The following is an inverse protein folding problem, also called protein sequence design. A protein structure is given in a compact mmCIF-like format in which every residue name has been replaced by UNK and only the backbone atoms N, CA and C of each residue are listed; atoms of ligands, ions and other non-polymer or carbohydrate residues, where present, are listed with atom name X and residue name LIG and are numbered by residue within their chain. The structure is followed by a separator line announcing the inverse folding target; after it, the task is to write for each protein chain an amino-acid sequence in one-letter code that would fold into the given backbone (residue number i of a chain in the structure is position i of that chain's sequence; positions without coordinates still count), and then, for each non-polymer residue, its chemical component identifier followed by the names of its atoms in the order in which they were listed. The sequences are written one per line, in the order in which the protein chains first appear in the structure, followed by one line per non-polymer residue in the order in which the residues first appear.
data_IF_971170888316
#
_entry.id   IF_971170888316
#
_cell.length_a   1.000
_cell.length_b   1.000
_cell.length_c   1.000
_cell.angle_alpha   90.00
_cell.angle_beta   90.00
_cell.angle_gamma   90.00
#
_symmetry.space_group_name_H-M   'P 1'
#
loop_
_entity.id
_entity.type
_entity.pdbx_description
1 polymer ?
#
# COMPACT_ATOMS: atom_id res chain seq x y z
N UNK A 1 13.41 25.08 3.50
CA UNK A 1 12.63 24.07 3.26
C UNK A 1 12.04 23.37 1.77
N UNK A 2 11.82 24.61 1.20
CA UNK A 2 11.26 24.55 -0.50
C UNK A 2 11.23 25.61 -1.55
N UNK A 3 10.54 25.54 -2.08
CA UNK A 3 10.11 26.78 -3.44
C UNK A 3 8.98 27.54 -2.58
N UNK A 4 8.87 29.11 -2.64
CA UNK A 4 8.18 29.62 -2.39
C UNK A 4 6.78 29.78 -2.83
N UNK A 5 6.32 29.58 -3.98
CA UNK A 5 5.24 29.72 -4.89
C UNK A 5 4.28 28.39 -4.61
N UNK A 6 3.03 28.85 -4.67
CA UNK A 6 1.73 28.14 -4.14
C UNK A 6 1.00 28.04 -5.43
N UNK A 7 1.02 27.14 -6.62
CA UNK A 7 -0.38 27.00 -7.49
C UNK A 7 0.28 27.76 -8.63
N UNK A 8 -0.08 27.73 -10.02
CA UNK A 8 -1.48 27.30 -10.17
C UNK A 8 -1.48 25.76 -10.51
N UNK A 9 -2.94 25.14 -10.00
CA UNK A 9 -3.25 23.36 -10.41
C UNK A 9 -4.16 23.57 -11.87
N UNK A 10 -3.56 22.60 -12.46
CA UNK A 10 -4.41 21.96 -13.40
C UNK A 10 -5.60 21.55 -13.34
N UNK A 11 -6.72 21.90 -13.75
CA UNK A 11 -7.84 21.09 -13.95
C UNK A 11 -8.19 20.48 -14.91
N UNK A 12 -8.41 19.46 -15.52
CA UNK A 12 -8.69 18.88 -16.64
C UNK A 12 -10.06 18.09 -15.79
N UNK A 13 -10.88 17.58 -17.42
CA UNK A 13 -11.82 16.64 -16.95
C UNK A 13 -11.36 15.30 -15.96
N UNK A 14 -10.72 14.63 -16.20
CA UNK A 14 -9.85 13.41 -15.25
C UNK A 14 -9.90 13.66 -14.11
N UNK A 15 -8.80 15.09 -13.54
CA UNK A 15 -9.00 15.86 -12.44
C UNK A 15 -10.63 15.62 -11.75
N UNK A 16 -11.08 16.66 -12.42
CA UNK A 16 -12.36 17.26 -12.06
C UNK A 16 -13.02 16.03 -11.55
N UNK A 17 -13.69 14.66 -11.79
CA UNK A 17 -14.13 13.84 -12.26
C UNK A 17 -13.39 12.88 -11.36
N UNK A 18 -12.08 12.59 -10.62
CA UNK A 18 -11.59 11.82 -9.44
C UNK A 18 -12.40 12.79 -8.17
N UNK A 19 -12.19 14.08 -8.42
CA UNK A 19 -12.12 14.55 -7.11
C UNK A 19 -13.75 14.37 -6.54
N UNK A 20 -14.56 14.47 -7.71
CA UNK A 20 -16.41 13.98 -7.42
C UNK A 20 -16.36 12.38 -7.10
N UNK A 21 -15.74 11.43 -7.64
CA UNK A 21 -15.80 10.58 -7.22
C UNK A 21 -15.26 10.06 -5.75
N UNK A 22 -13.83 11.18 -5.60
CA UNK A 22 -13.46 10.83 -4.11
C UNK A 22 -14.46 11.52 -3.10
N UNK A 23 -14.69 13.03 -3.47
CA UNK A 23 -15.55 13.51 -2.43
C UNK A 23 -17.06 12.47 -1.77
N UNK A 24 -17.60 11.75 -3.07
CA UNK A 24 -18.71 11.04 -2.75
C UNK A 24 -18.24 9.60 -2.03
N UNK A 25 -17.10 9.49 -1.89
CA UNK A 25 -16.56 8.31 -1.12
C UNK A 25 -16.50 9.06 -0.12
N UNK A 26 -15.79 10.22 -0.06
CA UNK A 26 -15.72 10.97 2.12
C UNK A 26 -16.93 10.91 2.22
N UNK A 27 -18.08 11.57 1.72
CA UNK A 27 -19.02 11.72 1.93
C UNK A 27 -19.76 10.79 2.47
N UNK A 28 -19.72 9.43 1.52
CA UNK A 28 -20.22 8.13 2.13
C UNK A 28 -19.92 7.42 3.39
N UNK A 29 -18.27 7.25 3.92
CA UNK A 29 -17.90 6.77 4.78
C UNK A 29 -17.91 8.01 5.76
N UNK A 30 -18.01 8.93 5.82
CA UNK A 30 -18.30 10.08 6.79
C UNK A 30 -19.53 10.22 7.38
N UNK A 31 -20.22 10.10 6.18
CA UNK A 31 -21.89 10.09 6.95
C UNK A 31 -21.99 8.78 7.47
N UNK A 32 -22.38 7.73 7.27
CA UNK A 32 -22.13 6.33 7.98
C UNK A 32 -21.23 6.48 9.28
N UNK A 33 -20.11 6.90 9.68
CA UNK A 33 -19.33 7.28 10.46
C UNK A 33 -20.32 7.68 11.42
N UNK A 34 -20.74 8.57 10.91
CA UNK A 34 -21.47 9.84 11.87
C UNK A 34 -22.93 9.28 12.55
N UNK A 35 -23.50 8.47 11.00
CA UNK A 35 -24.54 7.89 11.82
C UNK A 35 -24.47 6.64 13.14
N UNK A 36 -23.51 5.88 13.33
CA UNK A 36 -23.13 4.93 13.95
C UNK A 36 -22.92 5.37 15.27
N UNK A 37 -22.92 6.83 15.48
CA UNK A 37 -22.99 7.51 17.19
C UNK A 37 -24.41 8.75 16.74
N UNK A 38 -25.27 8.51 16.19
CA UNK A 38 -26.43 8.88 16.41
C UNK A 38 -26.53 10.22 15.81
N UNK A 39 -25.49 10.91 14.79
CA UNK A 39 -25.63 12.35 14.24
C UNK A 39 -24.87 13.11 16.07
N UNK A 40 -24.38 12.63 16.63
CA UNK A 40 -23.87 13.86 17.76
C UNK A 40 -22.78 13.72 17.92
N UNK A 41 -21.85 15.06 17.55
CA UNK A 41 -20.64 15.53 16.72
C UNK A 41 -19.98 15.66 17.99
N UNK A 42 -20.20 15.06 19.75
CA UNK A 42 -19.30 15.34 20.33
C UNK A 42 -18.68 14.14 20.02
N UNK A 43 -19.63 13.63 20.03
CA UNK A 43 -19.32 11.31 19.87
C UNK A 43 -18.52 10.98 18.29
N UNK A 44 -18.94 11.60 17.35
CA UNK A 44 -18.31 11.75 15.99
C UNK A 44 -16.76 12.40 16.38
N UNK A 45 -16.91 13.36 16.80
CA UNK A 45 -15.26 14.00 17.08
C UNK A 45 -14.49 13.13 18.23
N UNK A 46 -14.93 12.49 19.40
CA UNK A 46 -14.57 11.85 20.69
C UNK A 46 -14.01 10.21 19.68
N UNK A 47 -14.82 9.62 19.30
CA UNK A 47 -14.77 8.71 18.50
C UNK A 47 -14.33 7.89 17.23
N UNK A 48 -13.89 9.25 16.40
CA UNK A 48 -13.79 9.58 15.26
C UNK A 48 -12.47 7.93 15.15
N UNK A 49 -11.38 7.90 15.79
CA UNK A 49 -10.49 6.81 15.65
C UNK A 49 -10.97 5.53 15.35
N UNK A 50 -12.25 4.90 15.92
CA UNK A 50 -13.03 3.79 16.31
C UNK A 50 -14.29 3.29 15.42
N UNK A 51 -14.53 4.94 14.91
CA UNK A 51 -15.23 4.44 13.64
C UNK A 51 -15.22 3.83 12.01
N UNK A 52 -16.31 3.47 11.64
CA UNK A 52 -16.34 2.77 10.73
C UNK A 52 -17.21 2.40 9.75
N UNK A 53 -16.92 2.41 7.99
CA UNK A 53 -17.89 1.61 6.88
C UNK A 53 -17.50 0.41 7.44
N UNK A 54 -18.30 -0.70 7.36
CA UNK A 54 -17.73 -2.32 7.69
C UNK A 54 -18.58 -3.15 5.99
N UNK A 55 -17.46 -3.98 5.71
CA UNK A 55 -17.83 -4.48 4.35
C UNK A 55 -18.96 -5.71 4.82
N UNK A 56 -19.73 -6.02 3.88
CA UNK A 56 -20.72 -7.23 3.93
C UNK A 56 -20.52 -7.96 4.77
N UNK A 57 -21.59 -8.97 5.60
CA UNK A 57 -21.27 -9.82 6.61
C UNK A 57 -20.99 -11.15 5.75
N UNK A 58 -19.89 -12.32 5.75
CA UNK A 58 -20.17 -13.43 4.79
C UNK A 58 -21.46 -14.15 4.19
N UNK A 59 -22.55 -13.75 4.95
CA UNK A 59 -24.00 -14.79 4.09
C UNK A 59 -24.09 -13.81 3.30
N UNK A 60 -23.59 -12.83 3.03
CA UNK A 60 -23.94 -12.29 1.54
C UNK A 60 -22.95 -12.50 0.07
N UNK A 61 -21.84 -13.39 0.46
CA UNK A 61 -21.37 -13.55 -0.91
C UNK A 61 -20.65 -12.40 -1.42
N UNK A 62 -20.72 -12.85 -2.75
CA UNK A 62 -20.10 -11.43 -4.25
C UNK A 62 -21.50 -11.27 -4.19
N UNK A 63 -22.75 -10.69 -3.58
CA UNK A 63 -23.75 -10.23 -3.69
C UNK A 63 -23.39 -8.72 -4.38
N UNK A 64 -23.97 -8.05 -5.41
CA UNK A 64 -23.23 -6.80 -6.19
C UNK A 64 -23.68 -5.53 -5.23
N UNK A 65 -24.46 -5.55 -4.66
CA UNK A 65 -25.98 -4.77 -3.53
C UNK A 65 -26.35 -5.10 -2.46
N UNK A 66 -26.00 -6.17 -1.44
CA UNK A 66 -26.05 -6.66 0.25
C UNK A 66 -26.96 -5.24 0.31
N UNK A 67 -27.85 -5.55 1.56
CA UNK A 67 -28.94 -4.31 2.08
C UNK A 67 -27.81 -2.98 2.27
N UNK A 68 -28.26 -2.01 2.25
CA UNK A 68 -27.42 -0.91 2.52
C UNK A 68 -26.99 -0.72 3.65
N UNK A 69 -27.59 -1.07 4.67
CA UNK A 69 -27.57 -1.02 6.21
C UNK A 69 -26.15 -2.08 6.71
N UNK A 70 -26.33 -2.88 5.59
CA UNK A 70 -25.73 -4.33 6.29
C UNK A 70 -24.35 -4.73 5.04
N UNK A 71 -23.36 -3.49 5.07
CA UNK A 71 -22.73 -3.37 3.64
C UNK A 71 -22.64 -2.93 2.34
N UNK A 72 -23.68 -2.71 2.03
CA UNK A 72 -24.05 -2.04 0.70
C UNK A 72 -23.34 -0.59 0.66
N UNK A 73 -23.48 0.28 1.70
CA UNK A 73 -22.86 1.35 1.36
C UNK A 73 -21.30 1.47 1.23
N UNK A 74 -20.90 0.45 2.01
CA UNK A 74 -19.50 0.12 2.03
C UNK A 74 -18.98 -0.38 0.23
N UNK A 75 -19.66 -1.25 -0.50
CA UNK A 75 -19.79 -1.79 -2.16
C UNK A 75 -19.60 -0.28 -2.65
N UNK A 76 -20.54 0.65 -2.73
CA UNK A 76 -20.43 1.73 -3.13
C UNK A 76 -19.59 3.28 -2.60
N UNK A 77 -19.03 2.75 -1.22
CA UNK A 77 -18.21 3.95 -1.29
C UNK A 77 -16.59 3.08 -2.26
N UNK A 78 -16.32 1.53 -2.01
CA UNK A 78 -15.51 1.39 -2.58
C UNK A 78 -15.13 1.36 -4.38
N UNK A 79 -16.61 1.52 -4.94
CA UNK A 79 -16.49 1.41 -6.11
C UNK A 79 -16.25 3.31 -6.39
N UNK A 80 -16.80 4.17 -5.66
CA UNK A 80 -16.05 5.27 -5.30
C UNK A 80 -14.89 6.00 -5.31
N UNK A 81 -14.15 5.30 -4.16
CA UNK A 81 -12.67 5.55 -3.95
C UNK A 81 -11.86 4.74 -5.52
N UNK A 82 -12.05 3.51 -6.08
CA UNK A 82 -11.84 3.47 -6.88
C UNK A 82 -11.75 3.25 -8.16
N UNK A 83 -13.12 4.47 -9.02
CA UNK A 83 -12.70 4.98 -9.38
C UNK A 83 -11.97 6.50 -9.89
N UNK A 84 -12.30 7.18 -8.24
CA UNK A 84 -11.66 8.34 -8.14
C UNK A 84 -9.92 8.62 -8.19
N UNK A 85 -9.54 6.91 -7.93
CA UNK A 85 -8.17 6.85 -8.10
C UNK A 85 -7.38 6.35 -9.20
N UNK A 86 -8.52 5.44 -10.55
CA UNK A 86 -8.01 5.45 -11.70
C UNK A 86 -7.78 6.35 -12.53
N UNK A 87 -9.26 7.91 -12.22
CA UNK A 87 -8.99 8.73 -12.68
C UNK A 87 -7.68 9.74 -12.50
N UNK A 88 -7.58 9.73 -11.12
CA UNK A 88 -5.89 10.26 -10.90
C UNK A 88 -5.12 9.68 -11.30
N UNK A 89 -5.18 8.43 -11.44
CA UNK A 89 -4.17 7.79 -12.54
C UNK A 89 -3.92 8.09 -13.96
N UNK A 90 -4.98 7.88 -14.74
CA UNK A 90 -4.92 8.48 -15.94
C UNK A 90 -4.43 10.52 -16.20
N UNK A 91 -4.93 11.17 -15.13
CA UNK A 91 -4.83 12.19 -15.13
C UNK A 91 -2.72 11.88 -15.01
N UNK A 92 -2.39 11.80 -13.83
CA UNK A 92 -0.90 11.86 -14.11
C UNK A 92 -0.21 10.95 -15.26
N UNK A 93 -1.01 10.09 -15.88
CA UNK A 93 -0.40 9.37 -17.39
C UNK A 93 -0.86 10.80 -18.12
N UNK A 94 -1.64 11.53 -18.75
CA UNK A 94 -1.59 12.12 -19.45
C UNK A 94 -0.82 13.51 -19.23
N UNK A 95 -1.00 14.06 -17.88
CA UNK A 95 -0.25 15.24 -17.82
C UNK A 95 1.39 14.63 -17.86
N UNK A 96 2.08 13.92 -17.89
CA UNK A 96 3.28 13.64 -18.40
C UNK A 96 3.26 13.49 -19.84
N UNK A 97 2.66 12.99 -20.65
CA UNK A 97 2.24 12.83 -21.86
C UNK A 97 2.25 14.19 -22.68
N UNK A 98 1.61 15.12 -21.99
CA UNK A 98 1.37 16.72 -22.78
C UNK A 98 2.14 17.33 -21.99
N UNK A 99 3.32 17.13 -21.50
CA UNK A 99 4.16 17.78 -21.19
C UNK A 99 5.54 17.06 -21.81
N UNK A 100 5.46 16.17 -22.39
CA UNK A 100 6.44 15.36 -23.20
C UNK A 100 7.55 14.29 -22.09
N UNK A 101 7.14 14.32 -21.29
CA UNK A 101 8.04 13.32 -20.01
C UNK A 101 7.64 11.75 -20.37
N UNK A 102 8.53 11.06 -19.57
CA UNK A 102 8.38 9.82 -19.58
C UNK A 102 7.42 9.04 -18.78
N UNK A 103 6.44 8.56 -19.03
CA UNK A 103 5.50 7.95 -17.62
C UNK A 103 5.96 7.29 -16.46
N UNK A 104 6.99 7.12 -16.27
CA UNK A 104 7.24 6.41 -14.78
C UNK A 104 6.63 6.73 -13.43
N UNK A 105 6.38 8.05 -13.52
CA UNK A 105 5.06 8.04 -12.39
C UNK A 105 4.15 7.44 -11.86
N UNK A 106 3.30 7.39 -13.50
CA UNK A 106 1.94 7.04 -13.76
C UNK A 106 2.16 5.59 -12.99
N UNK A 107 3.39 4.80 -13.98
CA UNK A 107 3.61 3.04 -13.86
C UNK A 107 3.84 2.63 -11.94
N UNK A 108 4.71 3.63 -11.50
CA UNK A 108 4.53 3.57 -10.45
C UNK A 108 3.79 3.26 -9.02
N UNK A 109 2.65 4.34 -9.45
CA UNK A 109 1.30 4.70 -9.17
C UNK A 109 0.56 3.80 -9.58
N UNK A 110 -0.02 2.65 -10.31
CA UNK A 110 -0.50 1.94 -11.29
C UNK A 110 0.26 0.58 -9.79
N UNK A 111 1.23 0.32 -9.28
CA UNK A 111 1.72 -0.80 -8.43
C UNK A 111 1.40 -0.71 -7.36
N UNK A 112 0.62 0.82 -6.56
CA UNK A 112 0.19 1.16 -5.39
C UNK A 112 -1.43 0.94 -5.46
N UNK A 113 -1.58 1.31 -6.53
CA UNK A 113 -3.39 0.84 -7.37
C UNK A 113 -3.75 -0.62 -7.31
N UNK A 114 -2.88 -1.43 -7.80
CA UNK A 114 -2.76 -3.02 -7.72
C UNK A 114 -2.92 -3.80 -6.44
N UNK A 115 -2.10 -3.32 -5.48
CA UNK A 115 -2.22 -3.64 -4.11
C UNK A 115 -3.75 -3.07 -3.43
N UNK A 116 -3.74 -1.84 -3.40
CA UNK A 116 -5.61 -1.10 -3.24
C UNK A 116 -6.03 -2.57 -4.02
N UNK A 117 -6.50 -2.39 -5.21
CA UNK A 117 -7.67 -2.86 -5.77
C UNK A 117 -7.44 -4.82 -5.50
N UNK A 118 -6.27 -5.35 -5.27
CA UNK A 118 -5.83 -6.45 -4.68
C UNK A 118 -6.46 -6.68 -3.46
N UNK A 119 -6.59 -6.02 -2.46
CA UNK A 119 -7.00 -5.97 -1.08
C UNK A 119 -8.83 -5.84 -1.23
N UNK A 120 -8.99 -4.85 -2.16
CA UNK A 120 -10.22 -4.73 -2.05
C UNK A 120 -11.34 -4.85 -2.93
N UNK A 121 -10.56 -5.83 -3.68
CA UNK A 121 -11.80 -6.23 -5.24
C UNK A 121 -11.17 -7.87 -5.42
N UNK A 122 -9.61 -7.81 -5.95
CA UNK A 122 -9.76 -8.78 -6.78
C UNK A 122 -9.31 -10.42 -5.60
N UNK A 123 -8.67 -10.03 -4.59
CA UNK A 123 -8.83 -11.19 -3.64
C UNK A 123 -10.33 -11.82 -2.86
N UNK A 124 -10.87 -10.74 -2.51
CA UNK A 124 -12.40 -11.00 -1.98
C UNK A 124 -13.38 -11.96 -3.21
N UNK A 125 -12.97 -11.29 -4.55
CA UNK A 125 -14.32 -11.85 -5.33
C UNK A 125 -12.99 -13.24 -5.58
N UNK A 126 -11.93 -13.12 -5.50
CA UNK A 126 -11.12 -15.01 -5.89
C UNK A 126 -11.34 -15.77 -4.66
N UNK A 127 -11.76 -15.56 -3.45
CA UNK A 127 -12.51 -16.23 -1.94
C UNK A 127 -13.84 -16.37 -1.92
N UNK A 128 -14.82 -15.60 -2.53
CA UNK A 128 -16.10 -15.57 -3.16
C UNK A 128 -16.65 -14.87 -1.85
N UNK A 129 -16.30 -13.96 -1.28
CA UNK A 129 -16.98 -13.07 -0.28
C UNK A 129 -16.22 -11.74 0.15
N UNK A 130 -17.38 -10.76 -0.24
CA UNK A 130 -16.90 -9.31 0.22
C UNK A 130 -16.31 -9.05 1.62
N UNK A 131 -16.80 -9.95 2.51
CA UNK A 131 -16.27 -9.96 4.11
C UNK A 131 -15.17 -9.95 4.31
N UNK A 132 -13.93 -10.33 2.98
CA UNK A 132 -12.69 -10.71 3.09
C UNK A 132 -11.88 -9.04 2.74
N UNK A 133 -12.81 -8.14 2.57
CA UNK A 133 -12.14 -6.95 1.78
C UNK A 133 -11.66 -6.07 3.61
N UNK A 134 -10.95 -5.18 3.22
CA UNK A 134 -10.64 -3.97 4.26
C UNK A 134 -11.86 -2.80 4.28
N UNK A 135 -12.30 -2.74 5.74
CA UNK A 135 -13.32 -1.45 6.18
C UNK A 135 -12.49 -0.50 5.71
N UNK A 136 -13.54 0.65 5.75
CA UNK A 136 -13.38 2.33 5.97
C UNK A 136 -13.38 2.45 7.52
N UNK A 137 -11.80 2.90 7.71
CA UNK A 137 -11.70 3.26 9.70
C UNK A 137 -10.32 3.71 9.71
N UNK A 138 -10.22 4.53 11.07
CA UNK A 138 -8.79 4.48 11.31
C UNK A 138 -8.39 3.19 12.21
N UNK A 139 -8.92 2.81 12.98
CA UNK A 139 -8.75 1.83 13.57
C UNK A 139 -9.42 -0.09 13.33
N UNK A 140 -10.22 0.26 12.87
CA UNK A 140 -10.55 -0.66 11.90
C UNK A 140 -9.92 -1.57 10.52
N UNK A 141 -9.32 -0.52 9.91
CA UNK A 141 -8.60 -1.16 8.80
C UNK A 141 -6.77 -1.62 9.42
N UNK A 142 -6.34 -1.07 10.49
CA UNK A 142 -5.44 -1.57 11.37
C UNK A 142 -5.78 -2.88 11.95
N UNK A 143 -7.48 -2.95 12.30
CA UNK A 143 -7.68 -4.37 13.12
C UNK A 143 -7.64 -5.76 12.21
N UNK A 144 -8.47 -4.89 10.88
CA UNK A 144 -7.87 -6.04 9.79
C UNK A 144 -6.99 -6.69 9.27
N UNK A 145 -5.68 -5.60 9.37
CA UNK A 145 -4.11 -6.17 9.20
C UNK A 145 -3.42 -6.99 10.35
N UNK A 146 -4.38 -6.92 11.76
CA UNK A 146 -4.25 -8.04 12.41
C UNK A 146 -5.05 -9.03 12.42
N UNK A 147 -5.67 -9.58 12.37
CA UNK A 147 -7.26 -10.19 11.71
C UNK A 147 -6.66 -11.14 10.58
N UNK A 148 -6.19 -10.58 9.59
CA UNK A 148 -5.68 -11.31 8.37
C UNK A 148 -4.09 -12.11 8.67
N UNK A 149 -3.82 -11.15 9.45
CA UNK A 149 -2.51 -12.52 9.58
C UNK A 149 -2.48 -13.43 10.28
N UNK A 150 -3.49 -13.57 11.34
CA UNK A 150 -3.61 -14.27 12.16
C UNK A 150 -4.61 -15.30 11.55
N UNK A 151 -5.73 -14.94 10.64
CA UNK A 151 -6.60 -15.95 10.18
C UNK A 151 -5.92 -16.79 8.95
N UNK A 152 -4.68 -16.06 8.51
CA UNK A 152 -3.86 -17.38 7.72
C UNK A 152 -2.74 -17.46 8.08
N UNK A 153 -2.24 -17.58 9.55
CA UNK A 153 -1.46 -18.80 10.34
C UNK A 153 0.24 -17.74 9.82
N UNK A 154 -0.19 -16.20 9.94
CA UNK A 154 1.46 -15.18 10.68
C UNK A 154 1.92 -14.98 8.59
N UNK A 155 1.10 -13.65 8.84
CA UNK A 155 2.13 -13.41 7.57
C UNK A 155 4.11 -13.09 7.81
N UNK A 156 4.10 -12.82 8.49
CA UNK A 156 5.66 -12.99 9.12
C UNK A 156 6.99 -14.28 8.52
N UNK A 157 5.46 -15.01 8.25
CA UNK A 157 6.23 -16.38 7.19
C UNK A 157 6.13 -16.28 6.08
N UNK A 158 4.90 -15.58 5.33
CA UNK A 158 4.91 -14.96 3.59
C UNK A 158 5.75 -14.37 3.18
N UNK A 159 6.61 -15.23 2.16
CA UNK A 159 7.93 -14.50 1.27
C UNK A 159 7.66 -13.46 0.30
N UNK A 160 6.69 -13.14 0.27
CA UNK A 160 6.11 -12.02 -0.43
C UNK A 160 5.52 -10.63 0.32
N UNK A 161 5.60 -11.02 2.15
CA UNK A 161 4.94 -10.06 2.87
C UNK A 161 6.60 -9.76 3.13
N UNK A 162 7.78 -10.49 3.46
CA UNK A 162 9.15 -10.36 3.27
C UNK A 162 10.32 -8.98 2.83
N UNK A 163 9.40 -9.81 1.15
CA UNK A 163 9.71 -8.84 0.15
C UNK A 163 9.06 -7.30 -0.12
N UNK A 164 8.07 -7.26 0.48
CA UNK A 164 7.79 -5.80 0.55
C UNK A 164 7.94 -5.23 1.88
N UNK A 165 8.43 -5.55 3.14
CA UNK A 165 9.00 -5.41 4.10
C UNK A 165 11.02 -4.62 3.51
N UNK A 166 11.27 -5.84 2.63
CA UNK A 166 13.08 -5.55 2.56
C UNK A 166 12.69 -4.32 1.13
N UNK A 167 12.07 -4.25 0.26
CA UNK A 167 11.49 -3.01 -0.25
C UNK A 167 11.32 -1.55 0.23
N UNK A 168 10.49 -2.28 1.50
CA UNK A 168 10.14 -0.31 2.13
C UNK A 168 11.24 0.18 2.53
N UNK A 169 11.73 -1.04 3.87
CA UNK A 169 13.15 -0.31 4.22
C UNK A 169 14.37 -0.07 3.06
N UNK A 170 14.14 -0.71 2.07
CA UNK A 170 15.38 -0.22 1.57
C UNK A 170 14.63 1.23 0.97
N UNK A 171 13.90 1.38 0.51
CA UNK A 171 12.99 2.41 0.17
C UNK A 171 13.54 3.62 1.14
N UNK A 172 13.48 3.55 2.21
CA UNK A 172 13.77 4.53 3.23
C UNK A 172 15.83 4.72 3.34
N UNK A 173 16.05 3.21 3.35
CA UNK A 173 17.58 3.57 3.35
C UNK A 173 17.85 3.97 1.84
N UNK A 174 17.54 4.01 0.75
CA UNK A 174 18.12 4.57 -0.60
C UNK A 174 17.96 6.48 -0.64
N UNK A 175 16.46 6.36 0.42
CA UNK A 175 15.93 7.83 -0.02
C UNK A 175 17.12 8.77 0.75
N UNK A 176 17.16 7.91 2.31
CA UNK A 176 18.23 8.59 3.24
C UNK A 176 19.41 8.52 2.55
N UNK A 177 20.55 8.05 1.93
CA UNK A 177 21.25 7.87 1.15
C UNK A 177 21.77 9.06 0.04
N UNK A 178 20.68 8.52 -0.63
CA UNK A 178 20.53 9.30 -1.56
C UNK A 178 20.41 10.68 -1.55
N UNK A 179 19.01 11.52 -0.49
CA UNK A 179 19.05 13.08 -0.39
C UNK A 179 20.46 13.54 0.53
N UNK A 180 21.15 12.36 1.48
CA UNK A 180 22.47 12.95 2.04
C UNK A 180 23.19 12.84 1.00
N UNK A 181 23.35 12.33 0.15
CA UNK A 181 24.58 12.53 -0.55
C UNK A 181 24.25 13.71 -2.02
N UNK A 182 23.07 13.77 -1.96
CA UNK A 182 22.83 15.32 -2.82
C UNK A 182 23.11 16.51 -2.29
N UNK A 183 23.10 16.34 -0.93
CA UNK A 183 23.04 17.30 -0.01
C UNK A 183 24.45 17.83 0.06
N UNK A 184 24.95 16.77 0.42
CA UNK A 184 26.65 16.41 0.61
C UNK A 184 27.50 17.35 -0.88
N UNK A 185 27.19 17.48 -1.75
CA UNK A 185 27.46 17.75 -2.89
C UNK A 185 26.75 19.09 -3.70
N UNK A 186 26.61 19.64 -2.61
CA UNK A 186 24.77 20.89 -3.31
C UNK A 186 25.92 21.68 -3.48
N UNK A 187 27.24 22.34 -2.92
CA UNK A 187 28.59 23.24 -3.56
C UNK A 187 28.94 23.36 -4.82
N UNK A 188 28.85 21.97 -5.40
CA UNK A 188 29.33 21.61 -6.53
C UNK A 188 27.88 21.42 -7.76
N UNK A 189 26.53 21.81 -6.90
CA UNK A 189 25.80 22.25 -7.96
C UNK A 189 24.70 20.93 -7.88
N UNK A 190 24.79 19.91 -6.84
CA UNK A 190 24.71 18.49 -6.84
C UNK A 190 22.80 17.85 -7.42
N UNK A 191 21.80 18.76 -7.36
CA UNK A 191 20.81 19.02 -7.10
C UNK A 191 20.20 18.80 -8.65
N UNK A 192 20.95 19.79 -9.53
CA UNK A 192 20.90 19.84 -10.77
C UNK A 192 21.51 18.73 -11.52
N UNK A 193 20.35 17.44 -11.12
CA UNK A 193 20.55 16.22 -11.42
C UNK A 193 20.40 16.16 -13.08
N UNK A 194 19.86 16.37 -13.71
CA UNK A 194 19.49 16.50 -15.33
C UNK A 194 20.71 16.73 -15.88
N UNK A 195 21.35 17.98 -15.50
CA UNK A 195 22.60 18.59 -16.46
C UNK A 195 23.64 17.62 -15.79
N UNK A 196 23.95 16.35 -14.79
CA UNK A 196 24.99 15.92 -14.35
C UNK A 196 24.67 14.36 -14.97
N UNK A 197 23.22 14.27 -15.28
CA UNK A 197 22.88 12.79 -16.27
C UNK A 197 23.48 12.75 -17.01
N UNK A 198 23.45 13.90 -18.33
CA UNK A 198 23.80 14.26 -19.71
C UNK A 198 25.28 14.91 -19.74
N UNK A 199 25.62 15.61 -19.11
CA UNK A 199 27.19 15.78 -18.99
C UNK A 199 27.60 15.64 -17.70
N UNK A 200 28.48 14.85 -17.36
CA UNK A 200 29.22 14.50 -15.67
C UNK A 200 30.14 15.71 -15.14
N UNK A 201 29.65 16.26 -14.22
CA UNK A 201 29.97 16.95 -13.17
C UNK A 201 30.87 16.07 -12.13
N UNK A 202 31.69 17.38 -11.35
CA UNK A 202 32.56 17.10 -10.35
C UNK A 202 31.48 16.66 -8.84
N UNK A 203 30.23 16.70 -8.78
CA UNK A 203 29.04 16.47 -8.04
C UNK A 203 28.89 14.84 -8.25
N UNK A 204 28.76 14.77 -9.62
CA UNK A 204 28.50 12.96 -9.94
C UNK A 204 29.55 12.13 -9.52
N UNK A 205 30.59 12.51 -9.87
CA UNK A 205 32.16 12.10 -9.36
C UNK A 205 32.17 11.95 -8.19
N UNK A 206 32.14 12.77 -7.39
CA UNK A 206 32.49 12.79 -5.98
C UNK A 206 31.33 12.04 -5.18
N UNK A 207 30.08 12.12 -5.69
CA UNK A 207 29.49 11.30 -5.13
C UNK A 207 29.02 9.82 -5.76
N UNK A 208 30.14 9.17 -6.92
CA UNK A 208 30.05 7.93 -7.45
C UNK A 208 30.82 7.67 -6.12
N UNK A 209 32.27 8.29 -6.14
CA UNK A 209 33.33 8.48 -5.39
C UNK A 209 33.22 7.44 -4.03
N UNK A 210 32.41 8.05 -3.30
CA UNK A 210 32.10 8.03 -2.22
C UNK A 210 31.74 6.91 -1.91
N UNK A 211 30.56 6.25 -2.50
CA UNK A 211 29.88 4.88 -3.00
C UNK A 211 30.61 3.85 -2.81
N UNK A 212 31.68 4.27 -4.12
CA UNK A 212 32.71 2.92 -4.49
C UNK A 212 33.55 2.78 -3.69
N UNK A 213 33.64 3.56 -2.71
CA UNK A 213 35.01 3.57 -1.59
C UNK A 213 34.13 3.04 -0.31
N UNK A 214 33.08 3.43 -0.13
CA UNK A 214 32.44 2.82 0.89
C UNK A 214 31.85 1.86 0.97
N UNK A 215 31.44 0.81 -0.21
CA UNK A 215 30.73 -0.40 -0.59
C UNK A 215 30.99 -1.12 -1.94
N UNK A 216 32.66 -0.78 -2.25
CA UNK A 216 32.85 -1.43 -3.74
C UNK A 216 32.14 -1.42 -4.62
N UNK A 217 31.12 -0.64 -5.12
CA UNK A 217 30.61 -0.16 -6.58
C UNK A 217 29.84 0.82 -5.91
N UNK A 218 29.05 1.29 -7.09
CA UNK A 218 28.51 3.09 -7.31
C UNK A 218 27.55 2.87 -8.16
N UNK A 219 26.24 3.27 -7.88
CA UNK A 219 25.16 3.84 -9.38
C UNK A 219 25.81 5.67 -9.91
N UNK A 220 25.38 5.42 -11.10
CA UNK A 220 25.37 7.12 -11.54
C UNK A 220 24.29 8.17 -10.99
N UNK A 221 24.44 9.29 -11.71
CA UNK A 221 22.60 10.40 -11.16
C UNK A 221 21.49 9.71 -12.17
N UNK A 222 21.86 8.68 -13.15
CA UNK A 222 20.55 8.31 -13.77
C UNK A 222 19.97 6.93 -12.65
N UNK A 223 21.09 6.21 -12.98
CA UNK A 223 20.96 4.72 -12.26
C UNK A 223 20.43 4.35 -10.93
N UNK A 224 20.74 5.91 -10.14
CA UNK A 224 20.06 5.72 -8.47
C UNK A 224 18.52 6.42 -8.55
N UNK A 225 18.31 6.90 -9.54
CA UNK A 225 16.99 6.75 -9.20
C UNK A 225 15.89 5.81 -9.89
N UNK A 226 16.49 4.69 -11.00
CA UNK A 226 16.08 3.85 -11.01
C UNK A 226 15.86 3.01 -10.13
N UNK A 227 17.40 2.58 -9.33
CA UNK A 227 16.91 2.07 -8.26
C UNK A 227 16.21 2.52 -7.29
N UNK A 228 15.96 3.76 -6.84
CA UNK A 228 14.90 4.48 -5.83
C UNK A 228 13.32 3.76 -6.47
N UNK A 229 13.00 4.28 -7.68
CA UNK A 229 12.00 3.75 -8.19
C UNK A 229 11.58 1.87 -8.29
N UNK A 230 12.47 1.69 -8.04
CA UNK A 230 12.08 -0.68 -8.57
C UNK A 230 11.66 -0.71 -6.90
N UNK A 231 12.90 0.14 -5.73
CA UNK A 231 12.05 -0.50 -4.72
C UNK A 231 11.08 0.05 -4.02
N UNK A 232 11.03 1.26 -4.70
CA UNK A 232 9.38 1.84 -4.57
C UNK A 232 7.70 0.69 -5.05
N UNK A 233 8.22 0.78 -6.33
CA UNK A 233 7.11 -0.02 -7.32
C UNK A 233 7.36 -1.40 -6.55
N UNK A 234 8.06 -2.06 -6.18
CA UNK A 234 8.20 -3.55 -5.68
C UNK A 234 7.71 -3.97 -4.29
N UNK A 235 7.78 -2.83 -3.37
CA UNK A 235 7.20 -2.71 -2.16
C UNK A 235 5.66 -2.85 -2.35
N UNK A 236 5.13 -2.21 -3.06
CA UNK A 236 3.63 -2.41 -3.36
C UNK A 236 3.24 -3.61 -4.28
N UNK A 237 3.96 -3.83 -5.26
CA UNK A 237 3.89 -5.10 -6.29
C UNK A 237 3.84 -6.44 -5.22
N UNK A 238 4.88 -6.69 -4.37
CA UNK A 238 5.24 -7.86 -4.08
C UNK A 238 3.83 -7.88 -2.67
N UNK A 239 3.90 -6.81 -1.98
CA UNK A 239 2.54 -7.02 -1.47
C UNK A 239 1.40 -7.30 -1.79
N UNK A 240 1.23 -6.80 -3.15
CA UNK A 240 -0.21 -6.97 -3.74
C UNK A 240 -0.41 -8.97 -4.32
N UNK A 241 1.23 -8.89 -4.13
CA UNK A 241 0.78 -10.55 -4.72
C UNK A 241 0.92 -11.64 -3.83
N UNK A 242 1.89 -10.99 -2.61
CA UNK A 242 1.41 -11.47 -1.05
C UNK A 242 0.33 -11.95 -0.37
N UNK A 243 -0.73 -10.73 -0.91
CA UNK A 243 -2.06 -10.66 -0.65
C UNK A 243 -2.92 -11.61 -1.26
N UNK A 244 -2.79 -11.26 -2.72
CA UNK A 244 -3.39 -12.08 -3.74
C UNK A 244 -3.21 -13.95 -3.48
N UNK A 245 -1.99 -14.48 -3.16
CA UNK A 245 -1.95 -15.88 -3.10
C UNK A 245 -2.67 -16.41 -1.33
N UNK A 246 -3.13 -15.53 -0.44
CA UNK A 246 -3.11 -15.86 0.64
C UNK A 246 -4.53 -16.28 0.77
N UNK A 247 -5.23 -17.58 1.27
CA UNK A 247 -6.53 -17.85 1.19
C UNK A 247 -7.07 -18.51 -0.46
N UNK A 248 -6.02 -18.37 -1.17
CA UNK A 248 -6.46 -18.45 -2.80
C UNK A 248 -5.73 -19.46 -2.40
N UNK A 249 -4.25 -19.48 -2.38
CA UNK A 249 -3.62 -20.73 -3.19
C UNK A 249 -2.78 -21.28 -1.17
N UNK A 250 -2.64 -20.33 -0.72
CA UNK A 250 -2.03 -20.44 1.08
C UNK A 250 -2.95 -19.94 2.15
N UNK A 251 -3.32 -21.50 2.72
CA UNK A 251 -3.90 -21.12 4.05
C UNK A 251 -3.75 -20.90 5.26
N UNK A 252 -2.55 -21.32 5.20
CA UNK A 252 -1.16 -21.43 6.21
C UNK A 252 -0.12 -20.79 6.10
N UNK A 253 0.27 -19.88 6.13
CA UNK A 253 1.66 -19.60 6.23
C UNK A 253 2.90 -19.78 6.71
N UNK A 254 2.42 -20.07 8.36
CA UNK A 254 3.49 -21.30 8.88
C UNK A 254 3.36 -22.37 8.50
N UNK A 255 2.55 -22.88 8.56
CA UNK A 255 2.60 -24.57 8.05
C UNK A 255 3.31 -24.61 6.32
N UNK A 256 3.52 -23.78 5.61
CA UNK A 256 4.00 -23.56 4.30
C UNK A 256 5.26 -23.62 4.49
N UNK A 257 5.43 -22.72 5.61
CA UNK A 257 7.20 -22.39 5.47
C UNK A 257 7.83 -23.64 6.52
N UNK A 258 7.06 -24.61 7.05
CA UNK A 258 7.62 -25.76 7.74
C UNK A 258 7.64 -26.51 6.68
N UNK A 259 6.85 -27.15 5.50
CA UNK A 259 6.30 -27.65 4.58
C UNK A 259 7.76 -27.15 3.54
N UNK A 260 8.11 -26.34 3.62
CA UNK A 260 9.43 -25.57 2.43
C UNK A 260 10.60 -25.22 3.54
N UNK A 261 10.85 -25.75 4.65
CA UNK A 261 12.18 -25.84 5.16
C UNK A 261 12.43 -24.73 6.02
N UNK A 262 12.34 -23.84 6.03
CA UNK A 262 12.53 -22.51 6.54
C UNK A 262 11.89 -21.66 7.61
N UNK A 263 10.87 -22.22 8.27
CA UNK A 263 10.18 -22.11 9.68
C UNK A 263 11.31 -22.60 10.67
N UNK A 264 11.82 -21.87 11.53
CA UNK A 264 12.94 -21.72 12.79
C UNK A 264 12.08 -23.09 14.24
N UNK A 265 12.58 -23.89 14.51
CA UNK A 265 12.12 -25.00 15.31
C UNK A 265 13.06 -24.51 16.34
N UNK A 266 12.28 -24.80 17.69
CA UNK A 266 12.42 -24.23 19.07
C UNK A 266 11.95 -25.36 19.83
N UNK A 267 13.23 -25.92 20.63
CA UNK A 267 12.66 -26.75 21.21
C UNK A 267 11.32 -26.71 22.18
N UNK A 268 10.17 -27.94 22.10
CA UNK A 268 8.91 -28.02 22.84
C UNK A 268 8.33 -27.73 24.09
N UNK A 269 7.54 -26.78 24.80
CA UNK A 269 7.24 -26.71 25.90
C UNK A 269 6.27 -27.67 26.77
N UNK A 270 6.24 -29.42 25.84
CA UNK A 270 5.51 -30.34 26.43
C UNK A 270 3.99 -30.23 26.44
N UNK A 271 3.83 -29.12 25.96
CA UNK A 271 2.21 -28.30 26.43
C UNK A 271 1.12 -29.41 24.88
N UNK A 272 0.52 -30.46 25.75
CA UNK A 272 -0.63 -30.76 24.98
C UNK A 272 -1.69 -30.03 24.45
N UNK A 273 -2.30 -29.84 23.48
CA UNK A 273 -3.86 -29.14 23.39
C UNK A 273 -4.62 -30.00 24.04
N UNK A 274 -5.40 -29.29 25.01
CA UNK A 274 -6.44 -29.95 25.74
C UNK A 274 -7.47 -30.70 24.94
N UNK A 275 -7.46 -29.93 24.14
CA UNK A 275 -9.29 -30.34 22.74
C UNK A 275 -8.93 -31.85 22.33
N UNK A 276 -7.73 -32.30 22.19
CA UNK A 276 -7.29 -33.83 21.77
C UNK A 276 -7.59 -34.86 23.02
N UNK A 277 -7.66 -34.35 24.41
CA UNK A 277 -7.78 -35.43 25.51
C UNK A 277 -8.95 -36.20 25.77
N UNK A 278 -8.93 -37.56 25.34
CA UNK A 278 -10.16 -38.50 25.90
C UNK A 278 -10.63 -37.67 27.11
N UNK A 279 -12.51 -37.82 26.33
CA UNK A 279 -13.73 -36.97 27.17
C UNK A 279 -13.67 -35.57 27.29
N UNK A 280 -12.66 -34.86 26.61
CA UNK A 280 -12.43 -33.57 26.40
C UNK A 280 -13.61 -32.86 26.10
N UNK A 281 -14.05 -32.02 26.21
CA UNK A 281 -15.85 -31.32 25.83
C UNK A 281 -15.73 -30.09 24.31
N UNK A 282 -16.09 -30.41 23.59
CA UNK A 282 -16.41 -29.75 22.56
C UNK A 282 -16.40 -27.94 22.69
#
# INVERSE_FOLDING_TARGET
LGAAQLGPIYLGRLGLASLMFGFLWFEIVGLNMWASVNWDPVQFARQLFWLALEPPAPKYGLQILPPLAEGGWWLIAGFCLTASVLLWWARTYVRARQLGMGTHVAWAFLSAIFLMIVLGFIRPIAMGSWSEAVPFGIFPHLDWTAAFSIRYGNLFYNPFHCLSIVFLYGSTLLFAMHGATILAVGRYGGERELEHITDRGTAAERAGLFWRWTMGFNASYESIHRWAWWFAVLTTLTGGIGILLTGTVVDNWYLWAQQHHFAPIYPSTGVVDPATLPGAPQ
#
